data_IF_028895994934
#
_entry.id   IF_028895994934
#
_cell.length_a   1.000
_cell.length_b   1.000
_cell.length_c   1.000
_cell.angle_alpha   90.00
_cell.angle_beta   90.00
_cell.angle_gamma   90.00
#
_symmetry.space_group_name_H-M   'P 1'
#
loop_
_entity.id
_entity.type
_entity.pdbx_description
1 polymer ?
#
# COMPACT_ATOMS: atom_id res chain seq x y z
N UNK A 1 -20.20 -0.29 21.65
CA UNK A 1 -20.69 0.72 22.26
C UNK A 1 -21.24 1.82 21.16
N UNK A 2 -22.25 3.07 21.33
CA UNK A 2 -23.13 3.50 20.44
C UNK A 2 -22.63 4.86 21.00
N UNK A 3 -22.30 5.52 20.48
CA UNK A 3 -22.17 7.33 20.63
C UNK A 3 -20.73 7.81 20.76
N UNK A 4 -20.37 8.87 20.23
CA UNK A 4 -19.75 10.17 20.83
C UNK A 4 -19.70 11.14 19.41
N UNK A 5 -20.94 12.28 19.83
CA UNK A 5 -20.68 13.66 19.16
C UNK A 5 -20.98 14.03 17.42
N UNK A 6 -22.02 14.65 17.62
CA UNK A 6 -22.29 15.52 16.15
C UNK A 6 -21.24 15.52 15.31
N UNK A 7 -21.83 14.86 14.23
CA UNK A 7 -20.83 14.99 13.18
C UNK A 7 -20.67 16.36 12.68
N UNK A 8 -19.64 16.77 11.71
CA UNK A 8 -19.38 17.74 10.92
C UNK A 8 -20.82 18.25 10.54
N UNK A 9 -21.38 17.50 9.92
CA UNK A 9 -23.23 17.43 9.25
C UNK A 9 -23.64 18.36 10.07
N UNK A 10 -24.07 17.79 11.41
CA UNK A 10 -24.95 17.92 12.17
C UNK A 10 -24.40 19.48 12.90
N UNK A 11 -23.56 19.92 12.81
CA UNK A 11 -22.75 21.40 12.88
C UNK A 11 -23.09 22.79 11.71
N UNK A 12 -23.84 22.01 10.99
CA UNK A 12 -24.27 23.19 9.83
C UNK A 12 -23.01 23.67 8.88
N UNK A 13 -21.51 22.69 9.20
CA UNK A 13 -20.31 22.81 8.37
C UNK A 13 -20.04 22.12 7.22
N UNK A 14 -21.68 21.14 7.28
CA UNK A 14 -21.40 20.73 5.76
C UNK A 14 -22.95 20.95 5.21
N UNK A 15 -23.19 21.06 4.06
CA UNK A 15 -24.55 20.95 3.66
C UNK A 15 -25.25 19.63 3.25
N UNK A 16 -24.09 18.56 3.06
CA UNK A 16 -24.96 17.47 2.88
C UNK A 16 -23.64 16.45 3.23
N UNK A 17 -23.67 15.20 3.53
CA UNK A 17 -22.71 14.15 3.84
C UNK A 17 -22.71 13.36 2.27
N UNK A 18 -21.52 13.36 1.70
CA UNK A 18 -20.86 13.15 0.48
C UNK A 18 -21.75 11.19 0.42
N UNK A 19 -22.29 10.44 -0.53
CA UNK A 19 -22.43 9.35 -0.13
C UNK A 19 -21.01 8.74 -0.85
N UNK A 20 -20.37 7.90 0.24
CA UNK A 20 -18.84 7.20 -0.19
C UNK A 20 -19.45 5.76 -0.39
N UNK A 21 -18.96 5.52 -1.58
CA UNK A 21 -18.89 4.61 -2.08
C UNK A 21 -18.00 3.33 -2.30
N UNK A 22 -16.47 3.96 -1.80
CA UNK A 22 -15.67 3.11 -1.28
C UNK A 22 -14.45 3.99 0.12
N UNK A 23 -14.74 2.95 0.62
CA UNK A 23 -14.22 2.93 1.94
C UNK A 23 -12.87 2.30 2.09
N UNK A 24 -11.42 2.83 2.22
CA UNK A 24 -10.44 2.33 3.26
C UNK A 24 -10.64 1.89 4.75
N UNK A 25 -10.37 0.42 4.60
CA UNK A 25 -11.11 -0.03 6.02
C UNK A 25 -9.83 0.44 7.19
N UNK A 26 -10.19 0.38 8.19
CA UNK A 26 -9.43 0.88 9.19
C UNK A 26 -8.03 0.01 9.54
N UNK A 27 -7.06 0.67 9.94
CA UNK A 27 -6.09 -0.34 9.84
C UNK A 27 -6.24 -1.54 11.28
N UNK A 28 -7.10 -1.11 12.23
CA UNK A 28 -7.27 -2.02 13.38
C UNK A 28 -8.37 -3.25 13.49
N UNK A 29 -9.28 -3.06 12.09
CA UNK A 29 -10.46 -3.87 11.58
C UNK A 29 -9.43 -4.98 11.07
N UNK A 30 -8.16 -4.84 10.43
CA UNK A 30 -7.36 -5.54 8.98
C UNK A 30 -7.91 -7.04 9.35
N UNK A 31 -8.31 -7.16 10.34
CA UNK A 31 -7.97 -9.05 10.76
C UNK A 31 -9.32 -9.06 10.31
N UNK A 32 -10.47 -8.55 10.33
CA UNK A 32 -11.96 -9.12 9.75
C UNK A 32 -12.08 -8.63 8.23
N UNK A 33 -11.05 -7.52 7.77
CA UNK A 33 -11.46 -6.63 6.28
C UNK A 33 -10.67 -8.00 5.34
N UNK A 34 -11.27 -7.65 3.88
CA UNK A 34 -10.97 -8.67 2.88
C UNK A 34 -9.27 -8.23 2.79
N UNK A 35 -8.27 -9.10 2.64
CA UNK A 35 -6.97 -8.60 2.43
C UNK A 35 -6.71 -8.02 1.73
N UNK A 36 -6.85 -7.91 0.33
CA UNK A 36 -6.45 -6.90 -0.50
C UNK A 36 -6.60 -4.90 0.01
N UNK A 37 -8.31 -5.51 0.48
CA UNK A 37 -8.48 -4.10 1.14
C UNK A 37 -7.58 -3.23 2.07
N UNK A 38 -7.53 -4.57 2.92
CA UNK A 38 -6.28 -4.28 4.27
C UNK A 38 -5.06 -3.96 3.68
N UNK A 39 -4.29 -4.63 2.68
CA UNK A 39 -3.06 -4.54 2.63
C UNK A 39 -2.85 -3.25 1.29
N UNK A 40 -3.84 -3.15 0.74
CA UNK A 40 -3.89 -1.73 -0.73
C UNK A 40 -4.48 -0.55 0.51
N UNK A 41 -5.17 -0.63 1.40
CA UNK A 41 -5.74 0.75 2.28
C UNK A 41 -3.97 1.18 2.94
N UNK A 42 -3.12 -0.21 3.66
CA UNK A 42 -2.10 0.17 4.03
C UNK A 42 -0.84 0.97 3.32
N UNK A 43 -0.94 0.46 2.16
CA UNK A 43 -0.44 0.83 1.32
C UNK A 43 -0.52 2.16 0.64
N UNK A 44 -1.71 2.66 0.35
CA UNK A 44 -2.14 4.14 0.09
C UNK A 44 -1.51 4.75 1.41
N UNK A 45 -1.88 4.57 2.58
CA UNK A 45 -1.34 5.35 3.75
C UNK A 45 -0.32 5.69 4.13
N UNK A 46 0.83 4.34 3.76
CA UNK A 46 1.95 4.45 3.92
C UNK A 46 3.31 4.99 2.97
N UNK A 47 2.79 4.46 1.74
CA UNK A 47 3.69 4.50 0.19
C UNK A 47 2.96 5.42 -0.81
N UNK A 48 2.00 5.65 -1.13
CA UNK A 48 0.96 6.63 -2.00
C UNK A 48 1.48 7.84 -2.04
N UNK A 49 1.88 8.46 -1.13
CA UNK A 49 2.35 9.99 -0.71
C UNK A 49 4.03 9.91 -1.73
N UNK A 50 4.85 9.34 -2.12
CA UNK A 50 5.62 8.57 -2.95
C UNK A 50 5.02 8.06 -4.20
N UNK A 51 4.62 7.17 -4.03
CA UNK A 51 4.37 6.50 -5.40
C UNK A 51 2.82 6.56 -5.72
N UNK A 52 2.76 7.92 -6.45
CA UNK A 52 1.82 8.54 -7.06
C UNK A 52 2.72 9.38 -8.24
N UNK A 53 1.50 10.17 -9.17
CA UNK A 53 1.69 10.40 -10.56
C UNK A 53 2.63 11.90 -10.54
N UNK A 54 2.36 11.97 -9.54
CA UNK A 54 3.25 13.68 -9.07
C UNK A 54 4.02 13.02 -7.77
N UNK A 55 4.93 12.09 -7.23
CA UNK A 55 4.76 11.72 -5.95
C UNK A 55 6.46 11.74 -6.65
N UNK A 56 7.43 11.71 -5.33
CA UNK A 56 8.83 11.65 -5.46
C UNK A 56 9.32 9.95 -6.05
N UNK A 57 8.68 9.07 -6.67
CA UNK A 57 8.89 7.94 -7.00
C UNK A 57 8.48 7.99 -8.25
N UNK A 58 7.17 8.92 -8.83
CA UNK A 58 6.71 8.91 -10.23
C UNK A 58 7.68 8.02 -11.84
N UNK A 59 8.64 8.31 -11.12
CA UNK A 59 9.71 8.16 -12.78
C UNK A 59 9.52 6.41 -12.57
N UNK A 60 8.94 5.50 -11.43
CA UNK A 60 8.86 3.83 -10.99
C UNK A 60 8.17 3.54 -11.74
N UNK A 61 6.92 4.43 -12.17
CA UNK A 61 5.63 3.67 -12.48
C UNK A 61 4.94 3.00 -11.69
N UNK A 62 5.43 3.00 -10.55
CA UNK A 62 4.90 2.19 -9.15
C UNK A 62 3.75 2.74 -8.56
N UNK A 63 2.43 2.95 -8.81
CA UNK A 63 1.19 3.51 -8.33
C UNK A 63 0.66 2.84 -7.29
N UNK A 64 0.57 3.07 -5.82
CA UNK A 64 0.84 1.97 -4.48
C UNK A 64 -0.56 2.90 -4.06
N UNK A 65 -1.73 4.04 -5.01
CA UNK A 65 -3.01 4.53 -4.23
C UNK A 65 -4.07 3.82 -4.47
N UNK A 66 -5.23 3.68 -2.96
CA UNK A 66 -6.00 3.32 -3.03
C UNK A 66 -7.32 3.19 -4.30
N UNK A 67 -7.23 4.59 -5.24
CA UNK A 67 -8.09 4.27 -6.60
C UNK A 67 -6.88 3.40 -7.92
N UNK A 68 -6.03 2.96 -7.59
CA UNK A 68 -5.29 2.83 -8.61
C UNK A 68 -5.97 1.11 -9.12
N UNK A 69 -6.17 1.08 -10.23
CA UNK A 69 -6.87 -0.02 -10.99
C UNK A 69 -6.22 -0.56 -11.95
N UNK A 70 -5.04 0.48 -12.63
CA UNK A 70 -4.84 -0.57 -13.30
C UNK A 70 -3.32 -1.46 -12.71
N UNK A 71 -3.49 -2.53 -13.28
CA UNK A 71 -2.62 -3.79 -12.56
C UNK A 71 -1.33 -3.72 -12.77
N UNK A 72 -0.75 -2.89 -14.12
CA UNK A 72 0.66 -3.15 -14.43
C UNK A 72 0.93 -1.54 -13.69
N UNK A 73 0.25 -0.52 -14.00
CA UNK A 73 0.53 0.42 -12.88
C UNK A 73 0.83 0.02 -11.21
N UNK A 74 0.01 -0.79 -10.88
CA UNK A 74 0.00 -1.64 -9.57
C UNK A 74 1.64 -2.22 -9.11
N UNK A 75 2.22 -2.31 -9.72
CA UNK A 75 3.32 -3.44 -10.37
C UNK A 75 3.06 -4.95 -10.65
N UNK A 76 1.93 -5.06 -10.75
CA UNK A 76 1.80 -6.43 -11.43
C UNK A 76 2.25 -6.82 -12.47
N UNK A 77 3.54 -8.16 -12.15
CA UNK A 77 4.13 -8.26 -13.64
C UNK A 77 4.98 -7.36 -13.96
N UNK A 78 5.02 -5.90 -13.53
CA UNK A 78 5.66 -5.03 -14.03
C UNK A 78 7.04 -5.34 -13.48
N UNK A 79 7.99 -4.94 -14.74
CA UNK A 79 10.07 -4.97 -14.54
C UNK A 79 10.02 -3.70 -13.81
N UNK A 80 10.93 -3.23 -12.87
CA UNK A 80 11.15 -2.14 -11.91
C UNK A 80 11.64 -1.18 -12.90
N UNK A 81 11.33 0.05 -12.81
CA UNK A 81 12.02 1.00 -13.70
C UNK A 81 13.55 1.83 -12.96
N UNK A 82 13.09 1.99 -12.04
CA UNK A 82 13.99 2.53 -10.83
C UNK A 82 14.20 2.33 -9.74
N UNK A 83 14.12 1.14 -9.28
CA UNK A 83 14.43 0.48 -8.00
C UNK A 83 16.05 0.29 -7.75
N UNK A 84 17.04 0.35 -8.83
CA UNK A 84 18.31 0.15 -8.74
C UNK A 84 18.31 -1.31 -7.86
N UNK A 85 19.29 -1.29 -6.86
CA UNK A 85 19.56 -1.89 -5.92
C UNK A 85 18.18 -2.59 -5.03
N UNK A 86 17.51 -1.61 -5.01
CA UNK A 86 16.31 -2.32 -4.43
C UNK A 86 15.37 -2.89 -4.74
N UNK A 87 15.89 -3.45 -6.10
CA UNK A 87 15.25 -4.72 -6.92
C UNK A 87 15.75 -6.27 -6.39
N UNK A 88 17.20 -5.99 -5.48
CA UNK A 88 17.78 -7.26 -5.35
C UNK A 88 17.86 -8.07 -6.62
N UNK A 89 17.48 -9.56 -6.60
CA UNK A 89 17.41 -10.36 -7.66
C UNK A 89 15.87 -10.67 -8.19
N UNK A 90 15.41 -9.62 -7.96
CA UNK A 90 13.85 -10.09 -8.52
C UNK A 90 13.90 -9.13 -9.53
N UNK A 91 12.59 -9.86 -10.56
CA UNK A 91 12.48 -9.49 -11.67
C UNK A 91 11.26 -8.52 -11.64
N UNK A 92 10.64 -8.79 -11.14
CA UNK A 92 9.10 -8.19 -10.76
C UNK A 92 8.45 -7.10 -9.88
N UNK A 93 7.89 -5.98 -9.94
CA UNK A 93 7.46 -5.11 -8.73
C UNK A 93 6.76 -6.05 -8.20
N UNK A 94 5.74 -6.69 -8.36
CA UNK A 94 4.95 -7.79 -7.79
C UNK A 94 4.66 -9.27 -8.21
N UNK A 95 5.13 -10.16 -8.17
CA UNK A 95 4.89 -11.36 -8.88
C UNK A 95 3.29 -11.80 -8.14
N UNK A 96 2.56 -12.23 -9.01
CA UNK A 96 1.04 -13.07 -8.43
C UNK A 96 1.43 -14.10 -8.03
N UNK A 97 1.21 -14.82 -6.55
CA UNK A 97 1.08 -15.91 -6.18
C UNK A 97 2.32 -15.80 -5.36
N UNK A 98 3.40 -15.22 -5.52
CA UNK A 98 5.02 -15.60 -5.19
C UNK A 98 5.32 -14.50 -4.62
N UNK A 99 4.89 -14.23 -3.23
CA UNK A 99 5.40 -13.26 -2.79
C UNK A 99 6.72 -12.87 -1.98
N UNK A 100 7.41 -14.31 -1.80
CA UNK A 100 8.88 -13.82 -1.64
C UNK A 100 9.84 -13.53 -2.80
N UNK A 101 9.44 -13.74 -4.48
CA UNK A 101 9.87 -13.33 -5.32
C UNK A 101 9.35 -11.89 -5.81
N UNK A 102 8.70 -11.03 -5.20
CA UNK A 102 8.32 -9.62 -5.25
C UNK A 102 9.28 -8.42 -4.71
N UNK A 103 9.50 -7.58 -5.26
CA UNK A 103 10.52 -6.76 -5.36
C UNK A 103 9.47 -5.75 -3.83
N UNK A 104 8.19 -5.71 -4.01
CA UNK A 104 7.20 -5.05 -3.13
C UNK A 104 7.93 -5.36 -1.75
N UNK A 105 7.93 -6.88 -1.67
CA UNK A 105 8.06 -7.56 -0.08
C UNK A 105 9.47 -7.25 0.78
N UNK A 106 10.56 -7.78 -0.66
CA UNK A 106 11.84 -7.29 -0.09
C UNK A 106 12.00 -5.85 0.55
N UNK A 107 12.11 -4.97 -0.60
CA UNK A 107 11.93 -3.96 0.10
C UNK A 107 11.49 -3.53 1.46
N UNK A 108 10.50 -3.89 1.40
CA UNK A 108 9.53 -3.59 3.15
C UNK A 108 9.97 -4.73 3.72
N UNK A 109 10.41 -5.58 3.84
CA UNK A 109 11.23 -6.12 4.77
C UNK A 109 12.19 -6.01 5.38
N UNK A 110 13.30 -5.26 4.16
CA UNK A 110 14.49 -5.06 4.59
C UNK A 110 14.99 -3.95 5.16
N UNK A 111 15.78 -3.79 5.74
CA UNK A 111 16.62 -2.68 6.77
C UNK A 111 17.70 -2.46 5.94
N UNK A 112 18.24 -2.71 5.32
CA UNK A 112 19.64 -1.82 4.66
C UNK A 112 18.90 -1.04 4.12
N UNK A 113 20.04 0.33 4.11
CA UNK A 113 19.88 1.42 3.82
C UNK A 113 19.80 1.58 1.91
N UNK A 114 19.23 1.77 1.23
CA UNK A 114 18.80 2.14 -0.29
C UNK A 114 18.01 0.83 -1.07
N UNK A 115 17.65 -0.35 -0.05
CA UNK A 115 16.65 -1.35 0.04
C UNK A 115 15.65 -1.20 0.87
N UNK A 116 15.79 -0.51 1.49
CA UNK A 116 14.42 -0.41 2.95
C UNK A 116 13.40 0.33 2.30
N UNK A 117 11.86 0.51 2.30
CA UNK A 117 11.01 1.29 2.52
C UNK A 117 10.09 1.30 3.27
N UNK A 118 9.78 2.91 4.18
CA UNK A 118 10.59 3.75 3.60
C UNK A 118 11.98 4.29 3.39
N UNK A 119 12.49 5.15 1.86
CA UNK A 119 14.11 5.28 2.49
C UNK A 119 14.74 5.96 3.45
N UNK A 120 14.17 6.39 4.40
CA UNK A 120 14.27 7.35 5.08
C UNK A 120 13.33 7.22 6.64
N UNK A 121 13.59 7.41 7.98
CA UNK A 121 12.96 7.50 9.22
C UNK A 121 12.12 6.01 9.37
N UNK A 122 13.02 4.36 9.05
CA UNK A 122 12.81 3.09 8.99
C UNK A 122 13.69 2.62 9.90
N UNK A 123 14.01 2.14 10.74
CA UNK A 123 14.71 1.06 11.63
C UNK A 123 14.63 0.06 11.60
N UNK A 124 13.26 -0.46 11.64
CA UNK A 124 12.45 -1.99 12.21
C UNK A 124 11.85 -1.76 10.88
N UNK A 125 11.07 -3.54 10.99
CA UNK A 125 10.25 -4.29 10.09
C UNK A 125 8.98 -3.64 10.59
N UNK A 126 7.93 -3.27 9.80
CA UNK A 126 6.49 -3.28 10.73
C UNK A 126 6.26 -4.94 10.54
N UNK A 127 5.95 -5.81 11.28
CA UNK A 127 5.76 -7.01 11.84
C UNK A 127 4.71 -6.93 11.76
N UNK A 128 3.63 -6.33 11.85
CA UNK A 128 1.94 -6.20 11.56
C UNK A 128 1.41 -6.14 10.00
N UNK A 129 1.98 -5.62 9.46
CA UNK A 129 1.74 -5.55 8.28
C UNK A 129 2.36 -6.19 6.84
N UNK A 130 3.43 -6.59 7.35
CA UNK A 130 4.41 -7.62 6.71
C UNK A 130 3.26 -8.68 6.20
N UNK A 131 2.28 -9.80 7.32
CA UNK A 131 1.64 -10.64 6.62
C UNK A 131 0.56 -10.28 5.59
N UNK A 132 -0.13 -9.22 5.83
CA UNK A 132 -1.03 -9.17 5.14
C UNK A 132 -0.60 -8.49 3.64
N UNK A 133 0.37 -7.77 3.65
CA UNK A 133 1.56 -7.77 2.03
C UNK A 133 1.53 -8.78 1.87
N UNK A 134 1.92 -10.16 2.43
CA UNK A 134 2.53 -11.61 1.73
C UNK A 134 0.99 -11.71 1.25
N UNK A 135 0.11 -12.19 1.91
CA UNK A 135 -0.69 -12.56 2.05
C UNK A 135 -2.04 -12.44 0.91
N UNK A 136 -1.57 -10.89 0.70
CA UNK A 136 -2.72 -9.98 -0.78
C UNK A 136 -1.71 -11.00 -1.91
N UNK A 137 -0.31 -11.06 -1.77
CA UNK A 137 0.34 -11.10 -3.05
C UNK A 137 0.06 -12.56 -3.39
N UNK A 138 0.49 -13.65 -2.49
CA UNK A 138 0.16 -14.77 -2.02
C UNK A 138 -1.38 -15.06 -2.71
N UNK A 139 -2.20 -14.53 -2.35
CA UNK A 139 -4.04 -14.38 -3.17
C UNK A 139 -4.02 -14.28 -4.24
N UNK A 140 -3.36 -13.76 -5.04
CA UNK A 140 -3.57 -13.38 -6.30
C UNK A 140 -3.68 -14.44 -7.25
N UNK A 141 -3.89 -14.30 -8.51
CA UNK A 141 -3.86 -15.00 -9.29
C UNK A 141 -3.64 -14.61 -10.94
#
# INVERSE_FOLDING_TARGET
VPGRGGGISSSGRLDRVPQVSRRIPLWEDRASAPVAAAARGYLDANCAHCHNPQGAASNSGLYLGWLEQDSLALGVNKRPVAAGRGAGSHEFDIVPGEPDHSILVYRFTSTEGGVAMPELGRESRDSAAEPVIRAWIAGMR
#
